data_IF_460587365426
#
_entry.id   IF_460587365426
#
_cell.length_a   1.000
_cell.length_b   1.000
_cell.length_c   1.000
_cell.angle_alpha   90.00
_cell.angle_beta   90.00
_cell.angle_gamma   90.00
#
_symmetry.space_group_name_H-M   'P 1'
#
loop_
_entity.id
_entity.type
_entity.pdbx_description
1 polymer ?
#
# COMPACT_ATOMS: atom_id res chain seq x y z
N UNK A 1 10.38 -2.07 14.26
CA UNK A 1 10.86 -0.93 13.95
C UNK A 1 10.54 0.37 15.04
N UNK A 2 11.22 1.20 15.70
CA UNK A 2 11.13 2.21 16.72
C UNK A 2 11.10 3.32 16.09
N UNK A 3 9.96 4.12 15.96
CA UNK A 3 10.08 5.66 15.25
C UNK A 3 10.51 6.67 16.64
N UNK A 4 11.51 7.52 16.49
CA UNK A 4 11.90 8.78 17.19
C UNK A 4 10.77 9.89 17.54
N UNK A 5 11.09 10.57 18.05
CA UNK A 5 10.58 12.02 18.07
C UNK A 5 10.57 13.21 16.79
N UNK A 6 9.43 13.16 16.27
CA UNK A 6 9.63 14.03 14.76
C UNK A 6 9.87 12.89 13.87
N UNK A 7 10.50 12.14 13.88
CA UNK A 7 10.76 10.61 13.24
C UNK A 7 9.66 10.44 11.82
N UNK A 8 9.82 10.21 10.77
CA UNK A 8 8.98 10.26 9.74
C UNK A 8 9.65 8.92 8.79
N UNK A 9 9.00 7.33 9.25
CA UNK A 9 9.32 6.08 8.54
C UNK A 9 8.65 6.06 6.96
N UNK A 10 9.32 6.08 5.80
CA UNK A 10 8.59 5.50 4.60
C UNK A 10 8.39 4.45 4.64
N UNK A 11 6.90 3.62 4.27
CA UNK A 11 7.25 1.96 3.96
C UNK A 11 6.36 2.08 2.38
N UNK A 12 7.83 1.55 1.41
CA UNK A 12 7.28 1.58 0.24
C UNK A 12 6.94 -0.17 0.35
N UNK A 13 6.01 -0.57 0.78
CA UNK A 13 5.44 -1.83 -0.30
C UNK A 13 5.96 -2.19 -1.51
N UNK A 14 7.45 -3.28 -2.08
CA UNK A 14 7.18 -3.72 -3.21
C UNK A 14 6.02 -4.78 -3.73
N UNK A 15 5.12 -4.41 -5.00
CA UNK A 15 4.26 -5.18 -5.41
C UNK A 15 5.01 -5.66 -6.72
N UNK A 16 4.84 -7.30 -6.85
CA UNK A 16 5.82 -7.97 -7.68
C UNK A 16 4.34 -9.22 -8.16
N UNK A 17 3.81 -9.12 -9.51
CA UNK A 17 3.40 -10.17 -10.01
C UNK A 17 3.97 -10.74 -10.50
N UNK A 18 4.12 -11.96 -9.39
CA UNK A 18 4.77 -13.49 -9.45
C UNK A 18 3.39 -14.37 -10.02
N UNK A 19 2.90 -14.27 -11.41
CA UNK A 19 1.71 -15.05 -12.01
C UNK A 19 1.25 -15.93 -10.97
N UNK A 20 0.63 -14.57 -10.05
CA UNK A 20 -0.65 -15.19 -9.14
C UNK A 20 -2.14 -15.79 -10.13
N UNK A 21 -2.30 -16.67 -10.46
CA UNK A 21 -3.64 -17.24 -11.30
C UNK A 21 -4.97 -15.85 -11.10
N UNK A 22 -5.50 -15.18 -11.50
CA UNK A 22 -6.70 -14.19 -11.32
C UNK A 22 -7.51 -15.09 -11.89
N UNK A 23 -8.95 -15.42 -10.62
CA UNK A 23 -9.87 -15.98 -10.83
C UNK A 23 -10.16 -15.86 -12.19
N UNK A 24 -10.62 -16.98 -12.92
CA UNK A 24 -11.22 -16.39 -14.64
C UNK A 24 -12.67 -15.98 -14.45
N UNK A 25 -13.35 -15.56 -13.49
CA UNK A 25 -14.66 -14.83 -13.48
C UNK A 25 -14.15 -13.42 -13.12
N UNK A 26 -13.04 -13.05 -12.80
CA UNK A 26 -12.29 -11.31 -12.73
C UNK A 26 -11.66 -11.13 -14.20
N UNK A 27 -11.46 -11.99 -14.91
CA UNK A 27 -10.58 -11.67 -16.40
C UNK A 27 -11.33 -10.81 -17.16
N UNK A 28 -12.99 -10.02 -16.96
CA UNK A 28 -13.35 -9.65 -18.02
C UNK A 28 -13.32 -8.03 -17.18
N UNK A 29 -13.41 -8.12 -16.06
CA UNK A 29 -13.13 -6.34 -15.04
C UNK A 29 -11.64 -6.23 -15.53
N UNK A 30 -10.82 -7.37 -15.36
CA UNK A 30 -9.20 -7.12 -15.33
C UNK A 30 -8.93 -6.77 -16.83
N UNK A 31 -9.73 -6.85 -18.20
CA UNK A 31 -9.44 -7.02 -19.25
C UNK A 31 -10.12 -5.42 -19.65
N UNK A 32 -11.08 -4.78 -18.96
CA UNK A 32 -11.53 -3.71 -19.11
C UNK A 32 -10.38 -2.41 -18.18
N UNK A 33 -9.96 -3.05 -17.17
CA UNK A 33 -8.97 -2.08 -16.44
C UNK A 33 -7.54 -2.38 -17.32
N UNK A 34 -6.97 -3.58 -17.89
CA UNK A 34 -5.84 -2.98 -18.89
C UNK A 34 -6.26 -2.30 -19.80
N UNK A 35 -7.32 -1.90 -20.74
CA UNK A 35 -8.02 -1.32 -21.66
C UNK A 35 -8.38 0.28 -21.40
N UNK A 36 -8.32 0.67 -20.00
CA UNK A 36 -8.34 1.74 -19.08
C UNK A 36 -7.34 2.09 -18.90
N UNK A 37 -6.00 1.17 -18.89
CA UNK A 37 -4.54 1.71 -18.76
C UNK A 37 -4.43 1.86 -17.01
N UNK A 38 -4.98 1.60 -16.39
CA UNK A 38 -5.05 1.89 -14.65
C UNK A 38 -5.85 0.51 -14.18
N UNK A 39 -4.99 -0.01 -12.78
CA UNK A 39 -5.94 -0.64 -12.06
C UNK A 39 -6.33 -0.39 -10.30
N UNK A 40 -7.51 -0.20 -10.36
CA UNK A 40 -7.62 0.04 -8.32
C UNK A 40 -7.41 -0.61 -7.78
N UNK A 41 -6.17 -0.61 -7.07
CA UNK A 41 -6.50 -1.80 -6.16
C UNK A 41 -6.34 -0.81 -4.33
N UNK A 42 -7.04 -1.96 -3.40
CA UNK A 42 -7.21 -1.46 -2.25
C UNK A 42 -6.32 -1.92 -1.86
N UNK A 43 -5.26 -1.15 -1.06
CA UNK A 43 -4.42 -1.13 -0.03
C UNK A 43 -4.51 -1.56 1.10
N UNK A 44 -4.74 -2.54 2.10
CA UNK A 44 -5.03 -2.56 3.10
C UNK A 44 -3.73 -3.01 4.54
N UNK A 45 -3.83 -2.19 5.58
CA UNK A 45 -2.79 -2.43 5.84
C UNK A 45 -3.67 -2.71 7.77
N UNK A 46 -2.83 -3.50 8.48
CA UNK A 46 -3.12 -4.51 9.77
C UNK A 46 -1.94 -4.42 10.40
N UNK A 47 -2.14 -3.69 11.65
CA UNK A 47 -0.77 -3.62 12.34
C UNK A 47 -0.69 -3.36 13.89
N UNK A 48 0.49 -3.45 14.44
CA UNK A 48 0.22 -3.45 15.77
C UNK A 48 1.23 -2.24 16.32
N UNK A 49 0.45 -1.35 17.11
CA UNK A 49 1.34 0.25 17.11
C UNK A 49 1.79 -0.08 19.05
N UNK A 50 2.76 0.55 19.77
CA UNK A 50 3.20 0.10 20.43
C UNK A 50 4.19 1.47 21.11
N UNK A 51 3.81 2.44 22.14
CA UNK A 51 4.29 3.26 22.36
C UNK A 51 5.44 2.77 23.35
N UNK A 52 6.75 3.53 23.14
CA UNK A 52 7.75 3.10 24.13
C UNK A 52 8.00 5.08 25.21
N UNK A 53 7.78 4.92 26.11
CA UNK A 53 8.16 5.96 26.90
C UNK A 53 9.41 5.50 27.78
N UNK A 54 10.91 5.56 27.60
CA UNK A 54 12.11 5.67 28.78
C UNK A 54 11.86 4.04 28.09
N UNK A 55 11.83 3.57 29.42
CA UNK A 55 11.90 1.69 29.39
C UNK A 55 10.38 1.05 29.19
N UNK A 56 9.49 1.27 29.53
CA UNK A 56 7.90 1.39 29.34
C UNK A 56 7.59 1.59 28.11
N UNK A 57 7.42 -0.27 27.93
CA UNK A 57 6.26 -0.11 26.46
C UNK A 57 5.21 -0.11 26.91
N UNK A 58 4.06 0.25 26.05
CA UNK A 58 3.03 0.51 25.95
C UNK A 58 1.86 -0.63 25.89
N UNK A 59 0.75 -0.91 25.86
CA UNK A 59 -0.33 -2.27 24.73
C UNK A 59 0.04 -2.01 23.69
N UNK A 60 -0.48 -3.23 22.79
CA UNK A 60 -0.62 -2.56 21.40
C UNK A 60 -1.86 -2.12 21.06
N UNK A 61 -1.42 -0.94 20.33
CA UNK A 61 -3.18 -0.53 19.34
C UNK A 61 -3.11 -1.10 18.02
N UNK A 62 -4.13 -1.41 17.89
CA UNK A 62 -4.35 -2.33 16.29
C UNK A 62 -4.14 -0.99 15.73
N UNK A 63 -3.97 -0.94 14.42
CA UNK A 63 -4.29 -0.07 13.03
C UNK A 63 -4.39 -0.81 12.12
N UNK A 64 -5.69 -0.22 11.85
CA UNK A 64 -6.56 -0.16 10.38
C UNK A 64 -6.64 0.74 9.44
N UNK A 65 -5.95 0.57 8.21
CA UNK A 65 -5.49 1.19 7.54
C UNK A 65 -6.27 0.90 5.97
N UNK A 66 -6.82 1.45 5.52
CA UNK A 66 -7.53 1.28 4.05
C UNK A 66 -7.04 2.48 3.00
N UNK A 67 -6.36 2.01 2.00
CA UNK A 67 -5.51 3.09 1.05
C UNK A 67 -6.28 2.41 -0.55
N UNK A 68 -7.54 3.51 -0.87
CA UNK A 68 -8.08 3.30 -2.40
C UNK A 68 -6.32 3.67 -3.08
N UNK A 69 -6.03 2.90 -4.06
CA UNK A 69 -4.80 3.05 -5.51
C UNK A 69 -5.35 2.84 -6.56
N UNK A 70 -4.91 4.03 -7.30
CA UNK A 70 -4.86 3.33 -9.00
C UNK A 70 -3.28 3.66 -9.39
N UNK A 71 -2.83 2.71 -9.67
CA UNK A 71 -1.90 2.27 -10.62
C UNK A 71 -2.05 1.91 -12.19
N UNK A 72 -0.99 2.83 -12.86
CA UNK A 72 -1.30 2.80 -14.40
C UNK A 72 -0.72 1.45 -14.65
N UNK A 73 -0.92 0.34 -15.30
CA UNK A 73 -0.26 -0.43 -16.33
C UNK A 73 0.76 0.07 -17.02
N UNK A 74 1.30 1.42 -17.64
CA UNK A 74 2.47 1.64 -18.27
C UNK A 74 3.20 1.58 -17.74
N UNK A 75 4.50 0.95 -18.30
CA UNK A 75 6.02 1.52 -18.30
C UNK A 75 6.21 3.08 -17.95
N UNK A 76 5.75 3.81 -18.15
CA UNK A 76 6.21 5.32 -18.15
C UNK A 76 6.37 5.57 -16.05
N UNK A 77 6.99 4.53 -15.80
CA UNK A 77 7.09 4.93 -14.03
C UNK A 77 7.78 5.86 -14.53
N UNK A 78 8.23 6.57 -14.34
CA UNK A 78 9.51 7.84 -14.09
C UNK A 78 10.37 7.48 -13.20
N UNK A 79 11.37 6.14 -13.03
CA UNK A 79 12.18 5.49 -11.50
C UNK A 79 12.81 5.13 -12.00
N UNK A 80 13.76 4.92 -12.03
CA UNK A 80 15.00 4.43 -12.78
C UNK A 80 15.17 3.39 -11.19
N UNK A 81 14.00 2.31 -10.57
CA UNK A 81 13.96 1.88 -9.38
C UNK A 81 12.83 0.83 -9.19
N UNK A 82 12.75 -0.49 -8.51
CA UNK A 82 12.19 -1.41 -7.93
C UNK A 82 10.80 -0.84 -7.39
N UNK A 83 10.82 0.66 -7.23
CA UNK A 83 9.66 1.69 -6.08
C UNK A 83 8.88 2.08 -7.36
N UNK A 84 7.67 1.65 -7.40
CA UNK A 84 6.63 2.64 -7.40
C UNK A 84 6.08 3.79 -6.66
N UNK A 85 6.78 5.18 -7.10
CA UNK A 85 6.45 6.48 -6.77
C UNK A 85 5.31 6.69 -7.33
N UNK A 86 4.18 6.15 -7.42
CA UNK A 86 3.09 6.90 -7.24
C UNK A 86 2.15 7.59 -5.89
N UNK A 87 1.98 8.62 -6.39
CA UNK A 87 1.32 9.59 -5.55
C UNK A 87 -0.28 8.92 -5.39
N UNK A 88 -0.48 8.21 -3.90
CA UNK A 88 -1.50 7.90 -3.38
C UNK A 88 -2.33 9.25 -3.77
N UNK A 89 -3.26 8.73 -5.19
CA UNK A 89 -4.48 9.92 -5.40
C UNK A 89 -5.57 10.33 -4.74
N UNK A 90 -5.67 9.76 -3.44
CA UNK A 90 -6.18 9.58 -1.75
C UNK A 90 -5.35 9.49 -0.85
N UNK A 91 -6.30 10.38 0.48
CA UNK A 91 -5.88 10.61 2.07
C UNK A 91 -6.53 8.81 2.12
N UNK A 92 -5.97 8.10 3.02
CA UNK A 92 -6.03 7.23 3.13
C UNK A 92 -6.92 7.07 4.52
N UNK A 93 -8.12 6.16 5.06
CA UNK A 93 -8.99 5.87 6.44
C UNK A 93 -8.07 5.24 6.95
N UNK A 94 -7.87 5.47 8.34
CA UNK A 94 -7.14 5.01 9.37
C UNK A 94 -8.23 5.06 10.47
N UNK A 95 -7.88 3.79 11.35
CA UNK A 95 -8.74 3.33 12.32
C UNK A 95 -7.89 2.76 13.31
N UNK A 96 -8.39 2.81 14.64
CA UNK A 96 -7.09 2.12 15.65
C UNK A 96 -8.38 1.47 16.86
#
# INVERSE_FOLDING_TARGET
MYQGHLDVTVWSPVLFGTAVSVEPNLTPALNEDINAGMVLLNIKVDGCVKWKVGSLVTGCYRLLVNCPASIPFSGRLAGTGPAIKDQLGQQCAVDV
#
